data_IF_854651862132
#
_entry.id   IF_854651862132
#
_cell.length_a   1.000
_cell.length_b   1.000
_cell.length_c   1.000
_cell.angle_alpha   90.00
_cell.angle_beta   90.00
_cell.angle_gamma   90.00
#
_symmetry.space_group_name_H-M   'P 1'
#
loop_
_entity.id
_entity.type
_entity.pdbx_description
1 polymer ?
#
# COMPACT_ATOMS: atom_id res chain seq x y z
N UNK A 1 -6.41 -7.99 2.32
CA UNK A 1 -5.58 -7.41 3.68
C UNK A 1 -4.58 -8.59 4.87
N UNK A 2 -5.20 -10.09 4.55
CA UNK A 2 -5.20 -10.85 5.82
C UNK A 2 -3.63 -10.93 5.97
N UNK A 3 -3.06 -10.71 4.35
CA UNK A 3 -1.58 -11.29 4.54
C UNK A 3 -0.66 -9.91 5.07
N UNK A 4 -1.04 -8.47 4.54
CA UNK A 4 -0.34 -7.38 5.09
C UNK A 4 -0.71 -7.18 6.50
N UNK A 5 -1.71 -6.92 7.12
CA UNK A 5 -1.84 -5.95 8.24
C UNK A 5 -2.59 -7.03 9.19
N UNK A 6 -3.35 -8.14 8.10
CA UNK A 6 -4.59 -8.70 9.11
C UNK A 6 -5.89 -7.77 9.40
N UNK A 7 -5.62 -6.79 8.71
CA UNK A 7 -6.87 -5.70 9.25
C UNK A 7 -6.40 -4.19 9.88
N UNK A 8 -5.65 -4.86 10.64
CA UNK A 8 -5.09 -3.69 11.60
C UNK A 8 -4.57 -2.54 10.86
N UNK A 9 -5.24 -1.07 11.35
CA UNK A 9 -4.57 -0.11 10.29
C UNK A 9 -3.13 0.40 11.06
N UNK A 10 -2.97 -0.24 12.17
CA UNK A 10 -1.41 0.41 13.34
C UNK A 10 -0.22 -0.74 13.01
N UNK A 11 -0.69 -1.80 11.90
CA UNK A 11 0.39 -2.99 11.74
C UNK A 11 1.67 -2.07 11.24
N UNK A 12 2.87 -2.31 12.09
CA UNK A 12 3.84 -2.07 11.55
C UNK A 12 5.07 -3.10 11.32
N UNK A 13 5.68 -3.77 10.19
CA UNK A 13 6.78 -4.39 10.43
C UNK A 13 8.05 -4.07 10.47
N UNK A 14 8.71 -4.25 11.78
CA UNK A 14 10.19 -3.95 12.95
C UNK A 14 11.06 -4.08 11.48
N UNK A 15 11.24 -4.99 10.55
CA UNK A 15 12.65 -5.38 10.03
C UNK A 15 12.41 -4.36 8.30
N UNK A 16 11.16 -4.47 7.89
CA UNK A 16 11.09 -3.31 6.86
C UNK A 16 10.49 -2.37 6.94
N UNK A 17 10.19 -1.92 7.98
CA UNK A 17 9.28 -0.87 8.23
C UNK A 17 8.09 -0.48 7.32
N UNK A 18 7.42 -1.91 6.71
CA UNK A 18 6.54 -1.53 6.53
C UNK A 18 4.73 -1.73 7.23
N UNK A 19 4.13 -0.04 7.12
CA UNK A 19 2.98 0.36 8.03
C UNK A 19 1.79 0.04 7.30
N UNK A 20 1.00 0.08 8.44
CA UNK A 20 -0.54 0.13 7.84
C UNK A 20 -1.40 -1.08 6.97
N UNK A 21 -2.11 -0.57 6.79
CA UNK A 21 -3.44 -1.35 5.86
C UNK A 21 -2.81 -2.23 5.32
N UNK A 22 -2.37 -1.74 4.04
CA UNK A 22 -1.26 -2.55 2.97
C UNK A 22 0.43 -2.24 3.15
N UNK A 23 0.75 -2.23 4.39
CA UNK A 23 1.80 -2.65 4.41
C UNK A 23 2.88 -1.48 3.60
N UNK A 24 2.82 -0.30 3.47
CA UNK A 24 3.47 0.40 2.77
C UNK A 24 4.73 0.05 2.77
N UNK A 25 6.50 0.24 2.74
CA UNK A 25 7.17 0.59 2.80
C UNK A 25 7.76 1.97 2.76
N UNK A 26 8.37 2.83 3.54
CA UNK A 26 8.34 4.05 3.76
C UNK A 26 9.08 4.79 2.17
N UNK A 27 9.63 4.30 1.84
CA UNK A 27 9.59 4.89 0.24
C UNK A 27 8.94 5.26 -0.50
N UNK A 28 8.27 4.16 -0.88
CA UNK A 28 6.67 4.02 -1.60
C UNK A 28 5.61 4.36 -1.06
N UNK A 29 5.60 4.69 0.63
CA UNK A 29 4.81 5.26 0.73
C UNK A 29 4.26 6.76 0.60
N UNK A 30 5.98 7.60 0.79
CA UNK A 30 6.49 9.26 0.38
C UNK A 30 6.02 9.24 -1.04
N UNK A 31 5.81 8.65 -1.95
CA UNK A 31 5.58 8.77 -3.12
C UNK A 31 3.76 9.14 -3.39
N UNK A 32 3.46 7.98 -3.01
CA UNK A 32 1.80 7.20 -3.38
C UNK A 32 0.87 7.71 -2.70
N UNK A 33 1.12 8.30 -1.36
CA UNK A 33 0.57 9.13 -0.40
C UNK A 33 0.43 10.31 -0.91
N UNK A 34 1.23 11.34 -1.14
CA UNK A 34 1.40 12.63 -2.46
C UNK A 34 0.67 12.32 -3.62
N UNK A 35 0.84 11.37 -4.14
CA UNK A 35 0.27 11.23 -5.47
C UNK A 35 -1.26 11.15 -5.51
N UNK A 36 -1.66 10.33 -4.28
CA UNK A 36 -3.25 9.93 -4.03
C UNK A 36 -3.99 10.98 -3.34
N UNK A 37 -2.77 12.23 -2.74
CA UNK A 37 -3.45 13.70 -2.22
C UNK A 37 -3.88 13.61 -0.98
N UNK A 38 -3.16 12.68 -0.27
CA UNK A 38 -3.03 12.48 1.11
C UNK A 38 -1.58 13.30 1.70
N UNK A 39 -0.58 13.67 1.20
CA UNK A 39 0.23 14.00 1.53
C UNK A 39 0.89 15.00 2.77
N UNK A 40 1.52 14.37 3.67
CA UNK A 40 1.49 14.69 5.23
C UNK A 40 0.91 13.74 6.31
N UNK A 41 0.00 13.34 5.79
CA UNK A 41 -0.99 11.88 6.65
C UNK A 41 0.50 10.57 7.04
N UNK A 42 -0.29 10.19 8.28
CA UNK A 42 0.54 8.98 8.36
C UNK A 42 0.25 7.57 7.64
N UNK A 43 0.60 6.55 7.84
CA UNK A 43 0.96 5.53 6.81
C UNK A 43 -0.22 4.38 7.92
N UNK A 44 -0.40 4.86 9.16
CA UNK A 44 -1.61 4.44 9.96
C UNK A 44 -2.96 4.76 9.67
N UNK A 45 -3.15 6.44 9.09
CA UNK A 45 -4.01 6.70 8.83
C UNK A 45 -4.53 5.60 7.95
N UNK A 46 -5.64 4.66 8.03
CA UNK A 46 -6.82 4.15 7.45
C UNK A 46 -7.08 4.44 6.06
N UNK A 47 -8.37 5.58 5.67
CA UNK A 47 -8.23 6.06 4.33
C UNK A 47 -7.21 6.60 3.65
N UNK A 48 -5.98 7.39 4.11
CA UNK A 48 -4.82 7.53 3.57
C UNK A 48 -4.45 6.26 2.81
N UNK A 49 -4.08 5.59 3.41
CA UNK A 49 -4.02 3.85 3.06
C UNK A 49 -4.13 3.29 2.55
N UNK A 50 -5.55 3.24 2.33
CA UNK A 50 -6.33 2.69 1.48
C UNK A 50 -6.46 2.90 -0.02
N UNK A 51 -6.71 4.94 0.47
CA UNK A 51 -6.73 5.39 -1.56
C UNK A 51 -4.94 5.14 -1.66
N UNK A 52 -4.32 5.73 -1.16
CA UNK A 52 -2.68 5.26 -1.57
C UNK A 52 -2.50 4.03 -2.38
N UNK A 53 -3.32 3.04 -1.82
CA UNK A 53 -2.90 1.69 -1.93
C UNK A 53 -3.58 1.54 -3.44
N UNK A 54 -5.04 2.30 -3.78
CA UNK A 54 -6.00 2.03 -4.75
C UNK A 54 -5.14 3.18 -5.91
N UNK A 55 -4.43 4.18 -5.63
CA UNK A 55 -3.89 5.01 -6.74
C UNK A 55 -2.62 4.33 -7.12
N UNK A 56 -1.86 3.77 -5.92
CA UNK A 56 -0.70 2.56 -6.44
C UNK A 56 -1.07 1.06 -7.36
N UNK A 57 -2.32 0.94 -7.07
CA UNK A 57 -2.75 -0.13 -8.21
C UNK A 57 -3.09 0.10 -9.65
N UNK A 58 -3.95 2.11 -9.44
CA UNK A 58 -4.19 2.01 -10.91
C UNK A 58 -2.68 2.41 -11.86
N UNK A 59 -1.99 2.68 -10.88
CA UNK A 59 -0.28 3.34 -11.63
C UNK A 59 0.53 1.98 -12.32
N UNK A 60 -0.01 1.16 -11.21
CA UNK A 60 0.85 -0.31 -11.57
C UNK A 60 0.13 -0.80 -12.58
N UNK A 61 -1.07 -0.78 -13.19
CA UNK A 61 -1.79 -0.82 -14.50
C UNK A 61 -1.02 -0.03 -15.59
N UNK A 62 -1.13 1.18 -15.12
CA UNK A 62 -1.06 2.35 -16.53
C UNK A 62 0.60 2.16 -16.90
N UNK A 63 1.48 1.40 -15.88
CA UNK A 63 2.94 1.40 -16.40
C UNK A 63 3.48 0.28 -16.41
N UNK A 64 1.86 -1.05 -17.16
CA UNK A 64 2.42 -2.39 -17.08
C UNK A 64 3.44 -2.98 -16.21
N UNK A 65 3.19 -2.30 -14.96
CA UNK A 65 4.17 -3.35 -14.27
C UNK A 65 4.74 -4.41 -14.09
N UNK A 66 5.74 -4.79 -14.23
CA UNK A 66 6.59 -6.52 -14.39
C UNK A 66 5.76 -7.44 -13.57
N UNK A 67 5.44 -7.64 -12.73
CA UNK A 67 4.85 -8.37 -11.68
C UNK A 67 3.16 -8.14 -11.84
N UNK A 68 2.91 -7.30 -12.40
CA UNK A 68 1.22 -6.98 -12.45
C UNK A 68 0.60 -5.93 -11.85
N UNK A 69 -0.48 -5.61 -11.64
CA UNK A 69 -1.42 -4.54 -10.86
C UNK A 69 -0.88 -4.74 -9.50
N UNK A 70 -1.05 -6.02 -8.88
CA UNK A 70 -0.65 -6.61 -7.77
C UNK A 70 0.73 -6.40 -7.05
N UNK A 71 1.24 -6.36 -8.11
CA UNK A 71 2.54 -6.65 -8.29
C UNK A 71 3.49 -6.30 -6.62
N UNK A 72 2.84 -5.20 -6.30
CA UNK A 72 3.91 -4.57 -5.16
C UNK A 72 3.20 -5.02 -3.84
N UNK A 73 2.32 -6.16 -3.77
CA UNK A 73 1.88 -6.73 -2.61
C UNK A 73 1.90 -8.24 -2.52
N UNK A 74 2.01 -8.92 -1.81
CA UNK A 74 2.17 -10.36 -1.54
C UNK A 74 0.87 -11.08 -1.91
N UNK A 75 -0.04 -10.04 -1.82
CA UNK A 75 -2.21 -10.68 -1.95
C UNK A 75 -2.60 -10.23 -2.70
N UNK A 76 -3.10 -10.87 -3.75
CA UNK A 76 -3.99 -10.08 -4.78
C UNK A 76 -5.36 -10.49 -4.26
N UNK A 77 -6.27 -10.04 -4.05
CA UNK A 77 -7.62 -10.57 -3.50
C UNK A 77 -8.42 -11.17 -4.27
N UNK A 78 -7.72 -11.27 -5.90
CA UNK A 78 -8.95 -12.03 -7.06
C UNK A 78 -8.20 -13.51 -7.06
N UNK A 79 -6.79 -14.01 -5.93
CA UNK A 79 -6.39 -15.08 -5.81
C UNK A 79 -6.35 -16.08 -5.10
N UNK A 80 -7.55 -15.01 -3.76
CA UNK A 80 -7.27 -15.38 -2.44
C UNK A 80 -8.74 -16.45 -2.33
#
# INVERSE_FOLDING_TARGET
>A
MTCESRGNPDAVNQSSQATGLFQFLPSTWAYSSVAAGFGGYPATHPEANVASAAWLLEHSILIEHRLGPWGPWECNPRLS
#
